data_IF_543603727227
#
_entry.id   IF_543603727227
#
_cell.length_a   1.000
_cell.length_b   1.000
_cell.length_c   1.000
_cell.angle_alpha   90.00
_cell.angle_beta   90.00
_cell.angle_gamma   90.00
#
_symmetry.space_group_name_H-M   'P 1'
#
loop_
_entity.id
_entity.type
_entity.pdbx_description
1 polymer ?
#
# COMPACT_ATOMS: atom_id res chain seq x y z
N UNK A 1 -19.40 49.70 16.22
CA UNK A 1 -20.31 51.21 15.75
C UNK A 1 -19.89 52.36 17.04
N UNK A 2 -19.43 53.14 15.47
CA UNK A 2 -19.98 54.87 16.81
C UNK A 2 -21.36 55.24 17.05
N UNK A 3 -21.79 55.38 17.99
CA UNK A 3 -23.19 55.85 18.00
C UNK A 3 -23.57 57.49 17.68
N UNK A 4 -22.65 58.33 17.24
CA UNK A 4 -22.87 59.37 16.87
C UNK A 4 -23.01 60.25 18.15
N UNK A 5 -22.71 61.45 18.30
CA UNK A 5 -23.25 62.96 19.35
C UNK A 5 -23.57 64.01 17.92
N UNK A 6 -24.18 64.90 19.04
CA UNK A 6 -24.49 66.39 18.48
C UNK A 6 -23.88 67.16 17.40
N UNK A 7 -22.53 66.66 17.10
CA UNK A 7 -22.26 67.32 15.73
C UNK A 7 -21.10 66.34 15.08
N UNK A 8 -21.69 64.94 15.45
CA UNK A 8 -21.05 64.03 14.36
C UNK A 8 -22.17 63.09 13.94
N UNK A 9 -22.50 62.28 12.78
CA UNK A 9 -23.68 61.40 12.54
C UNK A 9 -23.44 60.01 13.29
N UNK A 10 -24.18 58.84 13.79
CA UNK A 10 -23.83 57.67 13.97
C UNK A 10 -23.61 56.63 12.68
N UNK A 11 -22.58 56.52 12.21
CA UNK A 11 -22.09 55.41 12.04
C UNK A 11 -21.54 53.57 11.86
N UNK A 12 -22.02 53.24 10.82
CA UNK A 12 -21.81 51.47 11.39
C UNK A 12 -21.09 50.74 9.70
N UNK A 13 -19.87 50.55 10.08
CA UNK A 13 -19.52 49.63 8.84
C UNK A 13 -19.30 48.07 9.45
N UNK A 14 -20.28 47.58 8.61
CA UNK A 14 -20.67 46.06 8.35
C UNK A 14 -19.36 45.20 7.40
N UNK A 15 -18.62 44.24 7.92
CA UNK A 15 -17.75 43.83 7.13
C UNK A 15 -18.38 41.86 7.14
N UNK A 16 -18.32 41.68 5.86
CA UNK A 16 -18.34 40.33 6.16
C UNK A 16 -17.05 39.62 5.79
N UNK A 17 -16.57 38.39 6.75
CA UNK A 17 -15.56 37.72 6.25
C UNK A 17 -16.24 36.11 6.13
N UNK A 18 -15.86 35.79 5.06
CA UNK A 18 -16.11 34.70 4.77
C UNK A 18 -14.72 33.72 5.41
N UNK A 19 -15.12 32.46 5.87
CA UNK A 19 -13.70 31.44 6.31
C UNK A 19 -14.36 30.50 5.29
N UNK A 20 -13.44 29.90 5.20
CA UNK A 20 -13.48 28.54 4.28
C UNK A 20 -12.78 27.74 4.88
N UNK A 21 -13.37 26.42 5.31
CA UNK A 21 -12.48 25.36 5.30
C UNK A 21 -11.16 24.99 4.96
N UNK A 22 -10.56 24.18 5.95
CA UNK A 22 -9.11 23.95 5.14
C UNK A 22 -9.13 22.46 4.89
N UNK A 23 -8.47 22.51 3.97
CA UNK A 23 -8.23 20.82 2.98
C UNK A 23 -7.68 19.77 4.19
N UNK A 24 -8.74 18.67 4.21
CA UNK A 24 -7.86 17.99 4.85
C UNK A 24 -7.02 16.92 3.93
N UNK A 25 -6.14 15.68 4.22
CA UNK A 25 -5.45 14.99 3.50
C UNK A 25 -5.39 13.27 4.12
N UNK A 26 -5.27 12.24 3.39
CA UNK A 26 -5.46 11.26 3.79
C UNK A 26 -4.26 10.57 2.73
N UNK A 27 -3.32 10.01 3.59
CA UNK A 27 -2.31 9.21 3.28
C UNK A 27 -2.31 7.81 3.54
N UNK A 28 -1.80 6.87 2.80
CA UNK A 28 -1.36 5.42 2.80
C UNK A 28 -0.48 4.67 2.96
N UNK A 29 0.42 4.26 4.01
CA UNK A 29 1.65 3.70 4.60
C UNK A 29 1.86 2.13 4.37
N UNK A 30 0.82 1.78 3.58
CA UNK A 30 0.63 0.22 3.24
C UNK A 30 1.47 -0.19 2.11
N UNK A 31 2.32 -1.57 1.84
CA UNK A 31 2.39 -1.99 0.51
C UNK A 31 1.76 -2.26 -0.21
N UNK A 32 1.62 -1.97 -1.58
CA UNK A 32 0.75 -1.74 -3.11
C UNK A 32 1.13 -3.28 -3.47
N UNK A 33 1.22 -4.41 -2.76
CA UNK A 33 1.76 -5.81 -3.35
C UNK A 33 1.81 -6.57 -1.90
N UNK A 34 0.34 -7.63 -2.19
CA UNK A 34 0.67 -8.44 -1.03
C UNK A 34 -0.21 -10.52 -1.72
N UNK A 35 0.36 -11.32 -1.02
CA UNK A 35 0.19 -12.52 -1.59
C UNK A 35 -1.19 -13.52 -1.13
N UNK A 36 -2.04 -13.79 -2.05
CA UNK A 36 -3.03 -14.26 -1.81
C UNK A 36 -2.81 -15.72 -0.71
N UNK A 37 -3.90 -15.65 0.17
CA UNK A 37 -4.08 -15.71 1.73
C UNK A 37 -3.49 -15.51 2.58
N UNK A 38 -2.90 -14.34 2.44
CA UNK A 38 -2.50 -13.09 3.97
C UNK A 38 -3.66 -12.82 4.52
N UNK A 39 -3.28 -12.05 5.82
CA UNK A 39 -4.02 -10.94 6.01
C UNK A 39 -3.35 -9.47 5.55
N UNK A 40 -3.65 -8.80 5.09
CA UNK A 40 -3.44 -8.24 5.09
C UNK A 40 -4.17 -6.48 5.91
N UNK A 41 -2.86 -5.97 6.27
CA UNK A 41 -2.93 -4.55 7.12
C UNK A 41 -2.90 -3.49 6.26
N UNK A 42 -3.94 -2.88 6.33
CA UNK A 42 -4.31 -1.16 5.23
C UNK A 42 -3.65 -0.48 6.45
N UNK A 43 -2.44 0.35 6.13
CA UNK A 43 -2.35 1.63 7.31
C UNK A 43 -2.52 2.81 6.57
N UNK A 44 -2.45 3.96 7.19
CA UNK A 44 -2.80 4.80 6.59
C UNK A 44 -2.76 6.24 8.27
N UNK A 45 -3.10 7.57 6.99
CA UNK A 45 -3.07 8.85 8.56
C UNK A 45 -3.83 9.65 8.17
N UNK A 46 -4.73 10.47 8.55
CA UNK A 46 -5.40 11.32 8.05
C UNK A 46 -4.69 12.92 8.61
N UNK A 47 -4.37 13.92 7.72
CA UNK A 47 -3.87 15.62 8.09
C UNK A 47 -5.25 15.83 8.00
N UNK A 48 -4.76 16.97 8.72
CA UNK A 48 -4.59 17.06 10.01
C UNK A 48 -4.65 16.37 11.26
N UNK A 49 -4.03 15.99 11.97
CA UNK A 49 -3.70 14.55 13.16
C UNK A 49 -4.72 14.72 14.00
N UNK A 50 -5.97 14.45 13.91
CA UNK A 50 -7.44 14.49 14.57
C UNK A 50 -7.25 12.86 14.82
N UNK A 51 -7.62 12.91 16.13
CA UNK A 51 -7.88 11.60 16.82
C UNK A 51 -9.34 11.59 17.19
N UNK A 52 -9.75 10.19 17.10
CA UNK A 52 -11.15 10.34 17.27
C UNK A 52 -12.54 10.57 16.15
N UNK A 53 -11.79 10.66 14.81
CA UNK A 53 -12.84 11.03 13.68
C UNK A 53 -13.15 9.43 13.22
N UNK A 54 -14.57 9.52 12.59
CA UNK A 54 -14.90 8.48 11.87
C UNK A 54 -14.67 8.80 10.21
N UNK A 55 -14.05 7.47 9.89
CA UNK A 55 -13.21 7.35 8.60
C UNK A 55 -14.82 5.85 8.22
N UNK A 56 -15.00 6.35 6.81
CA UNK A 56 -15.56 4.98 5.91
C UNK A 56 -14.78 4.62 4.67
N UNK A 57 -14.37 3.10 5.34
CA UNK A 57 -13.61 2.16 4.45
C UNK A 57 -14.81 1.47 3.27
N UNK A 58 -14.26 1.66 1.91
CA UNK A 58 -14.84 0.84 0.97
C UNK A 58 -13.58 -0.08 0.54
N UNK A 59 -14.00 -1.58 0.43
CA UNK A 59 -12.58 -2.11 -0.27
C UNK A 59 -13.50 -2.37 -1.29
N UNK A 60 -13.13 -2.69 -2.33
CA UNK A 60 -13.15 -3.69 -3.36
C UNK A 60 -12.26 -4.69 -3.96
N UNK A 61 -12.61 -5.52 -4.37
CA UNK A 61 -12.01 -7.29 -4.58
C UNK A 61 -12.20 -7.18 -6.37
N UNK A 62 -11.53 -8.14 -6.65
CA UNK A 62 -10.81 -8.17 -8.51
C UNK A 62 -12.50 -8.62 -8.37
N UNK A 63 -13.69 -9.57 -7.67
CA UNK A 63 -15.04 -9.82 -8.02
C UNK A 63 -16.08 -9.09 -8.13
N UNK A 64 -15.59 -7.42 -8.13
CA UNK A 64 -16.00 -6.73 -7.93
C UNK A 64 -17.05 -6.62 -6.05
N UNK A 65 -16.73 -7.65 -5.20
CA UNK A 65 -17.21 -7.92 -4.09
C UNK A 65 -16.51 -6.77 -3.15
N UNK A 66 -18.15 -5.86 -2.32
CA UNK A 66 -17.90 -5.25 -1.43
C UNK A 66 -17.37 -5.35 -0.02
N UNK A 67 -16.44 -4.75 0.63
CA UNK A 67 -16.52 -4.67 1.91
C UNK A 67 -16.48 -3.40 2.29
N UNK A 68 -17.22 -3.06 3.67
CA UNK A 68 -17.79 -1.77 4.13
C UNK A 68 -17.43 -1.71 5.61
N UNK A 69 -16.06 -1.07 6.05
CA UNK A 69 -16.26 -1.14 7.32
C UNK A 69 -15.86 0.91 8.01
N UNK A 70 -16.14 0.78 9.47
CA UNK A 70 -16.00 2.15 9.91
C UNK A 70 -14.85 2.11 10.65
N UNK A 71 -13.99 3.19 10.51
CA UNK A 71 -12.62 3.36 11.25
C UNK A 71 -12.17 4.39 11.68
N UNK A 72 -11.88 4.13 13.33
CA UNK A 72 -11.21 5.35 13.78
C UNK A 72 -10.16 6.02 14.14
N UNK A 73 -10.05 7.25 13.76
CA UNK A 73 -8.77 7.83 13.94
C UNK A 73 -7.98 7.59 15.19
N UNK A 74 -6.60 7.45 15.14
CA UNK A 74 -6.28 7.07 16.49
C UNK A 74 -5.01 8.48 17.10
N UNK A 75 -4.40 7.95 17.56
CA UNK A 75 -3.03 9.12 17.88
C UNK A 75 -2.04 9.53 16.45
N UNK A 76 -2.19 10.99 16.36
CA UNK A 76 -1.50 11.39 15.14
C UNK A 76 -2.49 10.68 14.11
N UNK A 77 -3.95 10.79 14.13
CA UNK A 77 -4.41 10.95 12.92
C UNK A 77 -4.34 9.69 12.49
N UNK A 78 -3.56 8.20 12.88
CA UNK A 78 -3.45 7.17 12.13
C UNK A 78 -4.73 6.56 11.88
N UNK A 79 -4.57 5.66 10.88
CA UNK A 79 -5.69 4.50 10.97
C UNK A 79 -5.45 3.20 10.33
N UNK A 80 -5.71 1.89 10.81
CA UNK A 80 -5.60 0.70 10.40
C UNK A 80 -6.70 -0.31 10.55
N UNK A 81 -7.11 -0.87 9.32
CA UNK A 81 -7.50 -2.21 9.16
C UNK A 81 -7.28 -3.30 9.02
N UNK A 82 -7.47 -4.79 9.13
CA UNK A 82 -7.38 -5.86 8.80
C UNK A 82 -8.03 -6.50 7.85
N UNK A 83 -7.81 -7.10 6.69
CA UNK A 83 -8.67 -7.97 6.05
C UNK A 83 -7.51 -8.86 5.09
N UNK A 84 -8.63 -10.19 4.57
CA UNK A 84 -8.48 -11.16 4.24
C UNK A 84 -7.86 -11.18 2.94
N UNK A 85 -7.21 -11.26 1.76
CA UNK A 85 -7.11 -11.72 0.67
C UNK A 85 -7.10 -13.00 -0.31
N UNK A 86 -8.72 -13.21 -0.44
CA UNK A 86 -9.16 -14.41 -0.79
C UNK A 86 -8.82 -14.87 -2.50
N UNK A 87 -8.63 -13.54 -2.75
CA UNK A 87 -8.62 -13.69 -4.83
C UNK A 87 -7.39 -13.16 -5.22
N UNK A 88 -6.80 -13.62 -6.01
CA UNK A 88 -5.40 -12.76 -6.95
C UNK A 88 -6.18 -11.84 -7.66
N UNK A 89 -5.56 -10.31 -8.12
CA UNK A 89 -5.65 -9.31 -9.11
C UNK A 89 -5.93 -7.75 -8.35
N UNK A 90 -6.16 -6.96 -9.17
CA UNK A 90 -6.20 -5.85 -8.62
C UNK A 90 -7.44 -5.79 -7.49
N UNK A 91 -7.05 -5.35 -6.58
CA UNK A 91 -8.07 -4.87 -5.02
C UNK A 91 -7.88 -3.62 -5.26
N UNK A 92 -8.68 -2.50 -4.35
CA UNK A 92 -8.62 -0.84 -4.08
C UNK A 92 -9.20 -1.03 -2.74
N UNK A 93 -8.94 -0.15 -2.00
CA UNK A 93 -9.21 0.31 -0.33
C UNK A 93 -9.71 2.02 -0.76
N UNK A 94 -10.84 2.53 -0.83
CA UNK A 94 -11.12 3.90 -0.31
C UNK A 94 -11.57 4.21 0.92
N UNK A 95 -10.62 5.11 0.99
CA UNK A 95 -10.96 5.67 2.78
C UNK A 95 -11.44 6.97 2.63
N UNK A 96 -12.77 7.18 2.96
CA UNK A 96 -13.08 8.58 2.96
C UNK A 96 -13.71 9.27 4.74
N UNK A 97 -13.13 10.24 4.84
CA UNK A 97 -13.44 11.72 6.04
C UNK A 97 -14.72 12.22 5.45
N UNK A 98 -15.60 12.87 5.85
CA UNK A 98 -16.79 13.66 6.07
C UNK A 98 -16.51 14.86 6.51
N UNK A 99 -15.15 14.94 6.54
CA UNK A 99 -14.88 16.96 7.43
C UNK A 99 -15.57 16.91 8.44
N UNK A 100 -15.52 18.09 9.25
CA UNK A 100 -15.57 18.57 10.18
C UNK A 100 -16.43 20.14 10.32
N UNK A 101 -16.15 20.59 11.35
CA UNK A 101 -16.23 22.53 10.60
C UNK A 101 -15.68 23.18 10.28
N UNK A 102 -14.32 22.66 10.37
CA UNK A 102 -13.26 23.31 10.29
C UNK A 102 -12.61 22.83 8.65
N UNK A 103 -13.05 21.39 8.57
CA UNK A 103 -12.23 20.91 7.57
C UNK A 103 -13.35 20.19 6.64
N UNK A 104 -12.78 20.48 5.54
CA UNK A 104 -13.66 19.77 4.08
C UNK A 104 -13.53 18.20 4.08
N UNK A 105 -14.60 17.61 3.32
CA UNK A 105 -14.61 16.38 3.57
C UNK A 105 -13.25 15.70 2.17
N UNK A 106 -12.89 14.90 2.45
CA UNK A 106 -11.53 14.25 1.79
C UNK A 106 -11.88 12.45 1.34
N UNK A 107 -11.26 12.09 0.22
CA UNK A 107 -11.39 10.36 0.15
C UNK A 107 -9.88 10.56 -0.93
N UNK A 108 -10.35 8.91 -0.43
CA UNK A 108 -8.57 9.02 -1.37
C UNK A 108 -8.91 6.93 -1.17
N UNK A 109 -8.18 7.23 -2.38
CA UNK A 109 -8.50 5.70 -2.96
C UNK A 109 -6.61 4.88 -2.96
N UNK A 110 -6.82 3.69 -2.62
CA UNK A 110 -5.14 2.95 -2.86
C UNK A 110 -5.77 1.70 -3.70
N UNK A 111 -4.64 1.35 -4.16
CA UNK A 111 -4.76 0.43 -4.75
C UNK A 111 -3.86 -0.47 -4.28
N UNK A 112 -3.68 -2.02 -4.29
CA UNK A 112 -3.24 -3.51 -4.12
C UNK A 112 -3.10 -4.13 -5.02
N UNK A 113 -2.45 -4.74 -5.61
CA UNK A 113 -1.69 -5.91 -6.81
C UNK A 113 -1.66 -7.47 -5.01
N UNK A 114 -2.46 -8.28 -5.59
CA UNK A 114 -2.49 -9.75 -5.18
C UNK A 114 -2.32 -10.76 -5.96
N UNK A 115 -1.09 -11.08 -5.72
CA UNK A 115 -0.29 -12.34 -6.39
C UNK A 115 -0.52 -13.50 -6.49
N UNK A 116 -0.65 -14.53 -6.51
CA UNK A 116 -0.52 -16.10 -6.00
C UNK A 116 1.29 -16.20 -6.60
N UNK A 117 1.79 -16.92 -5.36
CA UNK A 117 2.92 -17.51 -5.38
C UNK A 117 2.54 -18.85 -5.63
N UNK A 118 2.97 -19.70 -5.85
CA UNK A 118 3.10 -20.99 -6.47
C UNK A 118 4.36 -21.65 -5.69
N UNK A 119 3.95 -21.75 -4.71
CA UNK A 119 4.85 -23.09 -3.57
C UNK A 119 6.53 -21.93 -3.24
N UNK A 120 7.63 -23.15 -3.39
CA UNK A 120 9.00 -23.33 -3.47
C UNK A 120 9.38 -23.38 -4.86
N UNK A 121 10.30 -23.00 -4.99
CA UNK A 121 11.04 -23.50 -6.60
C UNK A 121 12.83 -24.67 -5.95
N UNK A 122 12.86 -25.46 -7.18
CA UNK A 122 14.08 -25.98 -6.43
C UNK A 122 14.80 -26.04 -7.66
N UNK A 123 16.23 -25.60 -7.96
CA UNK A 123 16.54 -25.41 -9.30
C UNK A 123 18.00 -26.61 -8.65
N UNK A 124 17.83 -27.51 -9.32
CA UNK A 124 19.09 -28.56 -9.07
C UNK A 124 20.14 -28.77 -10.52
N UNK A 125 21.02 -28.20 -10.62
CA UNK A 125 22.33 -28.57 -11.47
C UNK A 125 22.91 -30.01 -11.39
N UNK A 126 22.75 -30.88 -12.09
CA UNK A 126 23.66 -32.15 -12.25
C UNK A 126 24.86 -31.69 -13.12
N UNK A 127 25.52 -32.47 -12.91
CA UNK A 127 26.96 -33.12 -13.09
C UNK A 127 28.23 -32.99 -12.79
N UNK A 128 29.64 -32.69 -12.96
CA UNK A 128 30.55 -32.95 -12.30
C UNK A 128 30.89 -31.59 -12.06
N UNK A 129 30.40 -30.35 -12.51
CA UNK A 129 30.26 -29.06 -11.82
C UNK A 129 31.56 -28.31 -13.23
N UNK A 130 32.27 -27.56 -12.70
CA UNK A 130 33.04 -26.89 -13.36
C UNK A 130 34.13 -27.89 -13.84
N UNK A 131 34.55 -28.52 -13.75
CA UNK A 131 35.70 -29.81 -14.49
C UNK A 131 35.14 -30.29 -15.57
N UNK A 132 33.50 -29.98 -15.85
CA UNK A 132 32.92 -30.21 -17.05
C UNK A 132 33.30 -29.27 -18.32
N UNK A 133 33.93 -28.24 -18.37
CA UNK A 133 34.14 -27.18 -18.97
C UNK A 133 33.33 -26.52 -19.40
N UNK A 134 33.08 -26.37 -20.62
CA UNK A 134 31.80 -25.79 -21.95
C UNK A 134 30.47 -26.32 -21.79
N UNK A 135 30.36 -27.75 -21.15
CA UNK A 135 28.95 -28.09 -20.87
C UNK A 135 28.39 -27.62 -19.70
N UNK A 136 29.45 -27.32 -18.47
CA UNK A 136 29.08 -26.95 -17.19
C UNK A 136 28.44 -25.82 -17.77
N UNK A 137 29.32 -24.69 -18.52
CA UNK A 137 29.20 -23.08 -18.63
C UNK A 137 27.56 -23.19 -19.19
N UNK A 138 27.34 -23.94 -20.04
CA UNK A 138 25.97 -24.24 -20.35
C UNK A 138 24.83 -24.53 -19.79
N UNK A 139 24.94 -25.70 -18.70
CA UNK A 139 24.07 -26.12 -18.25
C UNK A 139 23.86 -24.81 -16.94
N UNK A 140 25.27 -24.51 -16.54
CA UNK A 140 24.98 -22.95 -15.58
C UNK A 140 24.37 -21.75 -16.45
N UNK A 141 24.33 -21.32 -17.29
CA UNK A 141 23.75 -20.12 -17.99
C UNK A 141 22.53 -20.03 -18.26
N UNK A 142 21.82 -21.43 -18.40
CA UNK A 142 20.40 -21.66 -18.39
C UNK A 142 19.67 -21.81 -16.85
N UNK A 143 20.53 -22.47 -15.97
CA UNK A 143 20.00 -22.53 -14.26
C UNK A 143 19.93 -21.06 -14.11
N UNK A 144 20.88 -20.14 -14.42
CA UNK A 144 20.90 -18.41 -13.99
C UNK A 144 19.49 -17.74 -14.63
N UNK A 145 19.00 -18.14 -16.24
CA UNK A 145 17.99 -17.59 -16.63
C UNK A 145 16.83 -18.13 -16.05
N UNK A 146 16.78 -19.48 -15.80
CA UNK A 146 15.29 -19.41 -15.62
C UNK A 146 15.65 -18.75 -13.80
N UNK A 147 16.62 -19.39 -13.04
CA UNK A 147 16.35 -18.17 -11.99
C UNK A 147 15.96 -17.08 -11.93
N UNK A 148 16.57 -16.21 -12.83
CA UNK A 148 16.46 -14.70 -12.92
C UNK A 148 14.74 -14.66 -13.14
N UNK A 149 14.07 -15.83 -14.09
CA UNK A 149 12.53 -15.75 -14.81
C UNK A 149 12.15 -15.83 -13.28
N UNK A 150 12.13 -16.73 -12.27
CA UNK A 150 11.23 -16.85 -11.24
C UNK A 150 11.95 -15.91 -10.08
N UNK A 151 12.47 -14.56 -10.13
CA UNK A 151 12.84 -13.48 -9.50
C UNK A 151 11.71 -12.19 -10.08
N UNK A 152 11.84 -12.74 -11.27
CA UNK A 152 10.80 -11.57 -11.96
C UNK A 152 9.55 -11.84 -11.57
N UNK A 153 8.80 -13.09 -11.66
CA UNK A 153 7.76 -13.36 -11.14
C UNK A 153 7.83 -13.49 -9.83
N UNK A 154 8.76 -12.70 -9.19
CA UNK A 154 8.53 -12.36 -7.65
C UNK A 154 8.72 -12.85 -6.21
N UNK A 155 9.46 -14.42 -7.18
CA UNK A 155 9.66 -15.40 -6.24
C UNK A 155 11.38 -14.77 -5.51
N UNK A 156 11.13 -14.96 -3.57
CA UNK A 156 12.11 -14.63 -3.27
C UNK A 156 13.24 -15.31 -3.27
N UNK A 157 14.38 -14.55 -4.06
CA UNK A 157 16.22 -15.33 -3.60
C UNK A 157 15.94 -16.42 -2.27
N UNK A 158 16.06 -15.88 -1.25
CA UNK A 158 16.49 -16.81 0.37
C UNK A 158 15.11 -16.56 0.91
N UNK A 159 13.89 -17.23 -0.23
CA UNK A 159 12.72 -17.51 0.75
C UNK A 159 11.80 -18.93 0.41
N UNK A 160 11.96 -18.74 -1.24
CA UNK A 160 10.75 -19.40 -2.49
C UNK A 160 11.80 -20.02 -3.41
N UNK A 161 13.27 -19.41 -3.71
CA UNK A 161 14.19 -20.23 -4.61
C UNK A 161 15.54 -21.29 -4.20
N UNK A 162 15.36 -22.38 -3.76
CA UNK A 162 16.69 -23.23 -3.51
C UNK A 162 17.37 -23.70 -4.75
N UNK A 163 18.71 -23.31 -4.87
CA UNK A 163 19.47 -23.39 -5.86
C UNK A 163 20.66 -24.38 -5.36
N UNK A 164 20.91 -25.95 -6.18
CA UNK A 164 21.04 -26.84 -5.89
C UNK A 164 22.27 -26.91 -7.19
N UNK A 165 23.60 -26.90 -6.49
CA UNK A 165 24.74 -26.77 -8.02
C UNK A 165 25.62 -27.62 -6.75
N UNK A 166 26.81 -28.63 -8.01
CA UNK A 166 27.87 -28.95 -7.57
C UNK A 166 29.00 -28.52 -7.88
N UNK A 167 28.68 -27.11 -7.85
CA UNK A 167 29.78 -25.74 -7.69
C UNK A 167 29.73 -25.34 -6.54
N UNK A 168 31.08 -25.58 -5.37
CA UNK A 168 30.74 -25.45 -3.93
C UNK A 168 30.81 -23.71 -3.93
N UNK A 169 31.44 -23.05 -5.06
CA UNK A 169 31.67 -21.85 -5.13
C UNK A 169 30.66 -20.87 -5.59
N UNK A 170 29.51 -21.65 -6.23
CA UNK A 170 28.45 -20.57 -6.41
C UNK A 170 27.20 -19.97 -5.55
N UNK A 171 27.38 -19.26 -5.13
CA UNK A 171 26.64 -18.18 -4.25
C UNK A 171 25.29 -17.90 -4.98
N UNK A 172 24.14 -18.25 -4.44
CA UNK A 172 22.45 -17.82 -4.73
C UNK A 172 22.52 -16.58 -4.91
N UNK A 173 22.08 -16.82 -6.55
CA UNK A 173 22.13 -15.14 -7.46
C UNK A 173 23.08 -14.69 -7.96
N UNK A 174 24.25 -14.79 -8.07
CA UNK A 174 25.35 -14.08 -8.99
C UNK A 174 24.98 -13.54 -9.94
#
# INVERSE_FOLDING_TARGET
AFGGNNKLAASQKKQQITVNKAEGQLEFLSAESAELGQDYQLIGALSPALEGETLSLKILGPDASVQEAELSSQTQGGFKHQFKLNQQGRWSATVSWAGSDTFQQVSQTFQLKVVKRFGKVILALGGLGPAEGQAWTKFNSVAESVYKTFVRRNFSPQKDIYFLSPDPNQTEGA
#
